data_IF_326887800857
#
_entry.id   IF_326887800857
#
_cell.length_a   1.000
_cell.length_b   1.000
_cell.length_c   1.000
_cell.angle_alpha   90.00
_cell.angle_beta   90.00
_cell.angle_gamma   90.00
#
_symmetry.space_group_name_H-M   'P 1'
#
loop_
_entity.id
_entity.type
_entity.pdbx_description
1 polymer ?
#
# COMPACT_ATOMS: atom_id res chain seq x y z
N UNK A 1 23.80 -1.91 -17.18
CA UNK A 1 23.35 -3.21 -16.75
C UNK A 1 22.58 -2.62 -15.52
N UNK A 2 21.52 -3.24 -14.63
CA UNK A 2 20.79 -3.42 -13.27
C UNK A 2 22.22 -3.18 -12.48
N UNK A 3 22.63 -2.14 -11.34
CA UNK A 3 23.17 -2.30 -10.38
C UNK A 3 22.48 -3.46 -9.58
N UNK A 4 23.00 -4.39 -9.41
CA UNK A 4 22.95 -5.95 -8.59
C UNK A 4 23.44 -5.63 -7.41
N UNK A 5 22.42 -5.77 -6.39
CA UNK A 5 22.61 -5.61 -4.73
C UNK A 5 24.04 -6.45 -4.19
N UNK A 6 24.56 -6.08 -3.73
CA UNK A 6 25.74 -6.50 -3.21
C UNK A 6 25.32 -7.56 -2.15
N UNK A 7 26.44 -8.62 -1.78
CA UNK A 7 25.84 -8.94 -0.95
C UNK A 7 26.01 -8.58 1.02
N UNK A 8 26.70 -7.43 0.92
CA UNK A 8 26.48 -6.73 2.11
C UNK A 8 25.00 -5.73 2.35
N UNK A 9 24.60 -5.15 1.06
CA UNK A 9 23.04 -5.09 1.44
C UNK A 9 21.83 -5.85 1.61
N UNK A 10 22.28 -7.06 0.86
CA UNK A 10 21.52 -8.25 1.30
C UNK A 10 21.38 -8.58 2.74
N UNK A 11 22.44 -8.50 3.51
CA UNK A 11 22.76 -9.57 4.59
C UNK A 11 22.23 -8.17 5.41
N UNK A 12 22.45 -6.92 5.20
CA UNK A 12 21.92 -5.85 6.20
C UNK A 12 20.45 -5.74 5.82
N UNK A 13 19.41 -6.36 4.66
CA UNK A 13 18.20 -6.39 4.64
C UNK A 13 17.77 -7.70 5.61
N UNK A 14 18.21 -8.50 5.33
CA UNK A 14 18.20 -10.12 6.00
C UNK A 14 18.11 -9.78 7.82
N UNK A 15 18.60 -8.78 8.00
CA UNK A 15 19.11 -9.08 9.48
C UNK A 15 17.84 -7.80 10.13
N UNK A 16 17.68 -7.38 9.11
CA UNK A 16 16.11 -6.51 9.24
C UNK A 16 14.87 -6.94 8.78
N UNK A 17 14.52 -7.86 8.22
CA UNK A 17 13.97 -9.05 8.52
C UNK A 17 13.31 -10.51 9.52
N UNK A 18 12.25 -10.48 9.73
CA UNK A 18 11.68 -11.56 10.45
C UNK A 18 12.49 -13.23 9.63
N UNK A 19 13.13 -14.09 10.04
CA UNK A 19 13.58 -14.99 9.37
C UNK A 19 12.45 -15.74 8.70
N UNK A 20 11.30 -16.11 9.30
CA UNK A 20 10.29 -17.36 8.49
C UNK A 20 9.86 -16.31 7.25
N UNK A 21 9.75 -15.05 6.83
CA UNK A 21 9.69 -14.40 5.52
C UNK A 21 10.80 -14.20 5.01
N UNK A 22 11.59 -15.17 4.77
CA UNK A 22 12.74 -15.28 4.24
C UNK A 22 12.96 -15.39 2.68
N UNK A 23 11.79 -16.82 2.76
CA UNK A 23 11.73 -18.10 2.50
C UNK A 23 10.79 -17.44 0.94
N UNK A 24 9.95 -16.34 1.89
CA UNK A 24 8.76 -15.37 0.75
C UNK A 24 9.44 -14.89 -0.27
N UNK A 25 10.71 -14.31 -0.25
CA UNK A 25 11.96 -13.96 -1.65
C UNK A 25 12.66 -14.76 -2.29
N UNK A 26 11.83 -15.16 -3.52
CA UNK A 26 12.68 -15.81 -4.63
C UNK A 26 14.33 -15.57 -4.43
N UNK A 27 14.26 -14.88 -4.90
CA UNK A 27 15.96 -14.00 -5.61
C UNK A 27 15.69 -12.71 -5.13
N UNK A 28 16.91 -12.40 -4.16
CA UNK A 28 17.28 -11.54 -3.52
C UNK A 28 17.46 -9.95 -4.52
N UNK A 29 18.58 -10.34 -5.21
CA UNK A 29 19.24 -9.88 -6.17
C UNK A 29 18.03 -8.84 -6.94
N UNK A 30 16.77 -9.35 -7.71
CA UNK A 30 15.93 -8.75 -8.37
C UNK A 30 14.39 -8.85 -7.83
N UNK A 31 14.34 -8.40 -6.89
CA UNK A 31 12.83 -8.51 -5.75
C UNK A 31 13.15 -7.08 -5.82
N UNK A 32 12.11 -6.37 -5.92
CA UNK A 32 11.72 -5.21 -6.43
C UNK A 32 11.39 -4.25 -5.07
N UNK A 33 12.90 -3.98 -4.37
CA UNK A 33 13.17 -3.03 -3.28
C UNK A 33 13.06 -1.97 -3.62
N UNK A 34 12.39 -1.22 -2.66
CA UNK A 34 12.19 0.10 -2.33
C UNK A 34 13.43 0.69 -2.41
N UNK A 35 14.13 1.87 -3.81
CA UNK A 35 15.30 2.01 -3.43
C UNK A 35 15.73 3.45 -3.80
N UNK A 36 16.65 4.35 -2.69
CA UNK A 36 17.04 5.50 -2.20
C UNK A 36 17.63 6.00 -4.23
N UNK A 37 16.77 6.68 -5.63
CA UNK A 37 17.51 7.27 -6.20
C UNK A 37 17.95 8.19 -6.25
N UNK A 38 18.62 9.57 -4.63
CA UNK A 38 19.15 10.48 -4.69
C UNK A 38 20.42 9.86 -4.07
N UNK A 39 20.50 8.35 -3.25
CA UNK A 39 21.87 8.00 -2.76
C UNK A 39 21.87 6.97 -3.25
N UNK A 40 22.94 7.22 -4.69
CA UNK A 40 23.19 5.87 -5.33
C UNK A 40 22.24 5.10 -5.59
N UNK A 41 21.14 4.75 -5.64
CA UNK A 41 20.16 3.78 -5.81
C UNK A 41 20.21 2.65 -5.16
N UNK A 42 20.51 2.80 -3.70
CA UNK A 42 20.87 1.83 -2.66
C UNK A 42 19.34 1.22 -2.22
N UNK A 43 19.27 0.07 -2.14
CA UNK A 43 17.62 -0.71 -1.04
C UNK A 43 17.93 0.16 -0.42
N UNK A 44 16.53 0.47 0.57
CA UNK A 44 16.48 1.21 1.98
C UNK A 44 15.85 -0.05 3.36
N UNK A 45 15.45 -1.20 2.84
CA UNK A 45 14.75 -2.02 3.63
C UNK A 45 15.88 -2.78 4.40
N UNK A 46 16.98 -2.14 4.56
CA UNK A 46 18.02 -2.24 5.98
C UNK A 46 17.38 -1.41 6.90
N UNK A 47 16.60 -0.30 6.62
CA UNK A 47 16.59 1.00 7.98
C UNK A 47 15.39 0.24 8.49
N UNK A 48 15.67 0.71 9.95
CA UNK A 48 14.96 0.02 11.09
C UNK A 48 13.08 0.44 11.01
N UNK A 49 13.06 1.63 10.35
CA UNK A 49 11.66 1.98 10.37
C UNK A 49 11.74 1.73 8.48
N UNK A 50 11.72 0.76 7.89
CA UNK A 50 11.22 0.45 6.70
C UNK A 50 9.72 -0.44 6.30
N UNK A 51 8.76 0.08 5.86
CA UNK A 51 7.26 0.42 6.08
C UNK A 51 7.66 -1.30 4.65
N UNK A 52 8.71 -1.30 3.72
CA UNK A 52 8.38 -2.51 3.15
C UNK A 52 9.30 -3.68 3.73
N UNK A 53 10.28 -3.65 4.81
CA UNK A 53 10.70 -4.63 5.67
C UNK A 53 9.32 -5.15 6.67
N UNK A 54 8.25 -4.58 6.95
CA UNK A 54 7.33 -4.41 8.12
C UNK A 54 6.82 -5.07 7.32
N UNK A 55 6.09 -4.78 5.97
CA UNK A 55 5.23 -5.66 5.45
C UNK A 55 5.73 -7.41 4.75
N UNK A 56 7.17 -7.21 4.27
CA UNK A 56 7.77 -8.35 4.61
C UNK A 56 7.45 -9.56 5.59
N UNK A 57 7.96 -8.99 6.96
CA UNK A 57 7.99 -9.44 7.93
C UNK A 57 6.72 -10.30 8.22
N UNK A 58 5.38 -9.27 7.91
CA UNK A 58 3.84 -9.90 8.22
C UNK A 58 3.61 -11.22 7.59
N UNK A 59 3.65 -10.37 5.63
CA UNK A 59 3.07 -11.28 4.72
C UNK A 59 3.86 -12.13 3.87
N UNK A 60 4.91 -12.08 4.06
CA UNK A 60 6.27 -12.87 4.36
C UNK A 60 5.86 -13.97 4.49
N UNK A 61 5.67 -14.23 6.28
CA UNK A 61 5.40 -14.80 6.77
C UNK A 61 4.38 -15.74 6.96
N UNK A 62 2.88 -15.12 6.28
CA UNK A 62 2.01 -15.61 6.09
C UNK A 62 2.39 -16.60 4.75
N UNK A 63 2.69 -15.97 3.50
CA UNK A 63 3.02 -16.89 2.74
C UNK A 63 3.97 -17.79 2.54
N UNK A 64 4.86 -17.85 3.77
CA UNK A 64 5.40 -18.98 3.61
C UNK A 64 4.88 -20.11 4.87
N UNK A 65 3.69 -19.72 5.58
CA UNK A 65 3.06 -20.34 6.61
C UNK A 65 1.94 -21.68 5.74
N UNK A 66 2.09 -22.69 6.22
CA UNK A 66 1.35 -23.97 6.14
C UNK A 66 0.01 -23.53 5.96
N UNK A 67 -0.47 -22.80 7.28
CA UNK A 67 -1.78 -22.23 7.82
C UNK A 67 -2.28 -20.97 6.94
N UNK A 68 -1.28 -20.72 5.83
CA UNK A 68 -1.78 -19.59 4.82
C UNK A 68 -3.40 -19.40 4.66
N UNK A 69 -4.40 -19.87 4.26
CA UNK A 69 -5.43 -20.61 3.97
C UNK A 69 -6.45 -20.00 4.86
N UNK A 70 -6.02 -20.98 5.95
CA UNK A 70 -6.92 -20.31 7.31
C UNK A 70 -6.79 -19.02 7.74
N UNK A 71 -5.72 -18.36 7.59
CA UNK A 71 -5.55 -16.76 7.63
C UNK A 71 -5.54 -15.74 7.22
N UNK A 72 -5.61 -16.16 6.07
CA UNK A 72 -6.27 -15.20 4.69
C UNK A 72 -7.33 -15.10 4.97
N UNK A 73 -8.44 -16.49 5.22
CA UNK A 73 -9.95 -16.50 4.97
C UNK A 73 -10.04 -15.66 6.42
N UNK A 74 -9.47 -15.92 7.10
CA UNK A 74 -9.58 -15.11 8.66
C UNK A 74 -9.68 -13.35 8.62
N UNK A 75 -8.51 -13.25 7.27
CA UNK A 75 -8.36 -11.77 7.49
C UNK A 75 -9.33 -11.40 6.26
N UNK A 76 -9.54 -12.10 5.56
CA UNK A 76 -11.18 -12.00 4.99
C UNK A 76 -12.52 -11.62 4.94
N UNK A 77 -12.78 -12.43 6.41
CA UNK A 77 -13.86 -12.35 6.78
C UNK A 77 -13.90 -11.22 7.74
N UNK A 78 -12.63 -10.61 8.62
CA UNK A 78 -12.66 -9.04 9.15
C UNK A 78 -13.09 -8.36 8.33
N UNK A 79 -12.14 -8.09 7.06
CA UNK A 79 -12.80 -7.45 5.97
C UNK A 79 -14.27 -7.75 5.47
N UNK A 80 -14.89 -8.04 5.55
CA UNK A 80 -16.54 -8.57 5.01
C UNK A 80 -16.71 -9.10 3.57
N UNK A 81 -15.58 -9.78 3.56
CA UNK A 81 -14.93 -10.65 2.37
C UNK A 81 -15.54 -12.13 2.06
N UNK A 82 -15.63 -12.66 1.06
CA UNK A 82 -15.71 -14.60 1.29
C UNK A 82 -14.54 -14.88 1.55
N UNK A 83 -14.21 -16.07 2.42
CA UNK A 83 -13.39 -16.33 2.98
C UNK A 83 -12.65 -17.61 2.43
N UNK A 84 -12.96 -18.35 1.66
CA UNK A 84 -12.92 -19.46 1.15
C UNK A 84 -11.19 -19.53 -0.07
N UNK A 85 -10.59 -20.30 0.99
CA UNK A 85 -9.29 -20.66 0.10
C UNK A 85 -9.44 -21.65 -1.18
N UNK A 86 -8.50 -21.85 -1.91
CA UNK A 86 -7.26 -21.84 -1.78
C UNK A 86 -7.02 -20.48 -1.85
N UNK A 87 -5.74 -19.88 -1.06
CA UNK A 87 -4.93 -18.75 -1.31
C UNK A 87 -3.97 -18.55 -1.80
N UNK A 88 -3.36 -17.70 -2.10
CA UNK A 88 -2.18 -17.31 -2.54
C UNK A 88 -1.55 -15.84 -2.29
N UNK A 89 -0.72 -15.54 -1.89
CA UNK A 89 -0.06 -14.23 -2.06
C UNK A 89 1.38 -13.43 -2.32
N UNK A 90 0.96 -13.02 -3.22
CA UNK A 90 1.84 -11.95 -3.84
C UNK A 90 2.90 -10.76 -2.74
N UNK A 91 4.16 -10.41 -2.71
CA UNK A 91 4.59 -9.24 -2.24
C UNK A 91 4.92 -8.54 -3.78
N UNK A 92 4.64 -7.02 -3.06
CA UNK A 92 5.66 -5.88 -4.12
C UNK A 92 4.47 -6.27 -5.59
N UNK A 93 3.36 -6.55 -5.91
CA UNK A 93 3.04 -7.07 -6.84
C UNK A 93 2.67 -5.88 -7.01
N UNK A 94 2.74 -5.77 -8.98
CA UNK A 94 2.98 -4.36 -10.12
C UNK A 94 1.42 -4.85 -10.50
N UNK A 95 0.58 -3.76 -10.26
CA UNK A 95 -0.87 -3.85 -11.27
C UNK A 95 -0.53 -4.12 -12.75
N UNK A 96 -0.99 -4.44 -13.67
CA UNK A 96 -1.07 -4.15 -15.13
C UNK A 96 -1.32 -2.63 -15.39
N UNK A 97 -0.45 -2.56 -16.61
CA UNK A 97 -0.46 -0.71 -16.98
C UNK A 97 -1.60 -0.29 -17.59
N UNK A 98 -2.34 -1.37 -18.32
CA UNK A 98 -3.56 -1.04 -18.54
C UNK A 98 -5.18 -1.31 -17.57
N UNK A 99 -4.68 -1.42 -16.63
CA UNK A 99 -5.79 -1.71 -15.36
C UNK A 99 -5.58 0.11 -14.82
N UNK A 100 -5.09 0.70 -14.90
CA UNK A 100 -5.04 2.10 -14.32
C UNK A 100 -4.74 3.16 -15.79
N UNK A 101 -4.03 2.71 -16.46
CA UNK A 101 -3.65 3.71 -17.76
C UNK A 101 -2.00 4.45 -17.19
N UNK A 102 -1.89 3.98 -16.00
CA UNK A 102 -0.46 4.55 -15.45
C UNK A 102 0.78 4.22 -16.37
N UNK A 103 2.17 5.20 -16.78
CA UNK A 103 2.91 4.41 -17.49
C UNK A 103 4.21 4.08 -16.97
N UNK A 104 4.21 4.04 -15.62
CA UNK A 104 4.60 2.82 -14.32
C UNK A 104 3.61 2.49 -13.46
N UNK A 105 3.58 0.91 -13.79
CA UNK A 105 2.66 0.36 -12.90
C UNK A 105 2.44 0.59 -11.50
N UNK A 106 1.42 0.71 -11.33
CA UNK A 106 1.34 0.71 -9.43
C UNK A 106 1.67 -0.67 -9.00
N UNK A 107 2.66 -0.50 -7.90
CA UNK A 107 3.07 -1.45 -7.16
C UNK A 107 2.30 -1.15 -5.93
N UNK A 108 1.95 -2.27 -4.99
CA UNK A 108 1.19 -2.55 -3.69
C UNK A 108 2.13 -3.42 -2.77
N UNK A 109 2.22 -3.41 -1.69
CA UNK A 109 3.33 -4.21 -0.78
C UNK A 109 3.34 -5.31 -0.78
N UNK A 110 1.64 -5.58 -0.68
CA UNK A 110 1.59 -7.17 -0.41
C UNK A 110 0.05 -7.27 -1.74
N UNK A 111 -0.63 -8.13 -2.10
CA UNK A 111 -2.05 -8.81 -2.94
C UNK A 111 -2.02 -10.63 -2.44
N UNK A 112 -3.37 -10.33 -1.77
CA UNK A 112 -3.68 -11.64 -1.78
C UNK A 112 -4.83 -12.22 -2.83
N UNK A 113 -4.54 -13.58 -3.24
CA UNK A 113 -5.41 -13.79 -4.08
C UNK A 113 -6.17 -15.11 -3.60
N UNK A 114 -7.67 -14.89 -2.83
CA UNK A 114 -8.57 -16.17 -2.83
C UNK A 114 -8.93 -16.63 -4.00
N UNK A 115 -9.94 -18.01 -3.93
CA UNK A 115 -10.91 -18.34 -4.70
C UNK A 115 -12.03 -17.82 -5.19
N UNK A 116 -12.88 -17.04 -4.23
CA UNK A 116 -13.77 -16.30 -4.27
C UNK A 116 -13.54 -14.51 -3.87
N UNK A 117 -12.02 -14.22 -3.40
CA UNK A 117 -11.97 -12.75 -3.14
C UNK A 117 -10.40 -12.38 -3.56
N UNK A 118 -10.26 -10.58 -3.43
CA UNK A 118 -8.77 -10.29 -3.91
C UNK A 118 -8.68 -9.36 -2.73
N UNK A 119 -7.84 -8.95 -2.13
CA UNK A 119 -7.37 -8.44 -0.88
C UNK A 119 -5.60 -7.38 -1.66
N UNK A 120 -5.86 -6.26 -1.61
CA UNK A 120 -5.00 -5.32 -2.16
C UNK A 120 -4.65 -4.66 -0.60
N UNK A 121 -3.03 -5.08 -0.78
CA UNK A 121 -2.62 -4.40 0.54
C UNK A 121 -1.56 -3.08 0.39
N UNK A 122 -1.73 -2.40 0.78
CA UNK A 122 -0.57 -0.96 1.40
C UNK A 122 -0.33 -1.11 3.12
N UNK A 123 1.22 -1.09 2.59
CA UNK A 123 1.70 -0.68 4.54
C UNK A 123 2.55 0.60 4.35
N UNK A 124 2.16 0.89 5.70
CA UNK A 124 2.54 1.89 6.32
C UNK A 124 3.20 1.62 8.14
N UNK A 125 4.22 2.38 8.17
CA UNK A 125 5.16 2.61 9.30
C UNK A 125 4.96 3.36 9.90
N UNK A 126 5.99 4.21 9.78
CA UNK A 126 6.61 5.85 10.30
C UNK A 126 5.85 7.21 9.58
N UNK A 127 5.95 6.60 7.89
CA UNK A 127 5.56 7.69 7.22
C UNK A 127 3.90 7.93 7.06
N UNK A 128 3.39 9.28 6.20
CA UNK A 128 2.43 9.43 6.06
C UNK A 128 1.53 8.81 4.59
N UNK A 129 0.56 8.46 4.43
CA UNK A 129 0.44 8.19 2.72
C UNK A 129 0.63 9.12 1.99
N UNK A 130 1.07 8.83 0.63
CA UNK A 130 1.82 9.32 -0.20
C UNK A 130 0.57 10.19 -1.22
N UNK A 131 1.31 11.31 -1.03
CA UNK A 131 0.29 12.49 -2.15
C UNK A 131 0.31 12.70 -3.43
N UNK A 132 -0.58 13.17 -4.18
CA UNK A 132 -0.36 13.64 -5.29
C UNK A 132 0.70 14.53 -5.99
N UNK A 133 1.44 14.25 -6.41
CA UNK A 133 2.29 15.00 -7.12
C UNK A 133 2.45 15.84 -8.30
N UNK A 134 1.18 15.86 -8.61
CA UNK A 134 0.83 17.17 -9.75
C UNK A 134 0.79 18.35 -9.49
N UNK A 135 0.30 18.49 -8.10
CA UNK A 135 0.21 20.00 -7.46
C UNK A 135 1.65 20.11 -7.00
N UNK A 136 2.52 19.68 -7.39
CA UNK A 136 4.39 19.76 -7.00
C UNK A 136 5.34 20.09 -8.42
N UNK A 137 5.44 21.42 -8.43
CA UNK A 137 6.80 21.74 -9.38
C UNK A 137 7.59 20.43 -10.26
N UNK A 138 7.49 19.84 -11.36
CA UNK A 138 8.68 18.85 -11.64
C UNK A 138 9.54 19.06 -11.35
N UNK A 139 10.33 17.85 -10.77
CA UNK A 139 12.22 18.42 -10.08
C UNK A 139 13.19 18.54 -11.40
N UNK A 140 12.36 17.74 -12.70
CA UNK A 140 13.31 17.45 -13.33
C UNK A 140 12.73 17.43 -15.12
N UNK A 141 13.48 17.27 -16.17
CA UNK A 141 13.11 17.37 -17.35
C UNK A 141 12.60 18.59 -18.01
N UNK A 142 12.31 19.18 -19.42
CA UNK A 142 12.03 20.08 -20.45
C UNK A 142 11.04 20.97 -19.62
N UNK A 143 10.28 20.14 -18.56
CA UNK A 143 9.29 21.24 -17.99
C UNK A 143 9.70 21.68 -16.46
N UNK A 144 11.01 21.54 -16.25
CA UNK A 144 11.35 21.66 -15.17
C UNK A 144 10.36 22.80 -14.11
N UNK A 145 9.97 23.08 -13.21
CA UNK A 145 9.21 24.15 -12.53
C UNK A 145 8.05 24.01 -12.65
N UNK A 146 7.52 23.75 -13.76
CA UNK A 146 5.81 23.42 -14.21
C UNK A 146 5.07 22.67 -13.05
N UNK A 147 3.89 23.58 -13.03
CA UNK A 147 3.38 22.49 -12.13
C UNK A 147 1.82 22.26 -12.91
N UNK A 148 1.06 20.69 -12.72
CA UNK A 148 0.55 20.12 -13.78
C UNK A 148 -0.83 20.18 -13.12
N UNK A 149 -1.31 20.36 -11.86
CA UNK A 149 -2.26 20.39 -11.26
C UNK A 149 -2.61 21.59 -9.87
N UNK A 150 -3.23 22.51 -9.56
CA UNK A 150 -4.02 23.70 -9.13
C UNK A 150 -4.12 23.27 -7.72
N UNK A 151 -4.55 21.80 -7.51
CA UNK A 151 -4.90 21.43 -6.35
C UNK A 151 -6.35 21.23 -5.91
N UNK A 152 -7.39 21.62 -7.30
CA UNK A 152 -8.50 21.36 -7.21
C UNK A 152 -9.49 20.32 -8.40
N UNK A 153 -10.25 19.28 -8.24
CA UNK A 153 -10.43 19.18 -9.49
C UNK A 153 -11.85 19.82 -9.57
N UNK A 154 -11.20 20.67 -10.86
CA UNK A 154 -11.64 21.93 -12.17
C UNK A 154 -11.40 21.67 -13.18
N UNK A 155 -12.24 22.11 -13.93
CA UNK A 155 -11.60 22.00 -15.49
C UNK A 155 -10.35 23.21 -15.61
N UNK A 156 -9.26 22.18 -16.53
CA UNK A 156 -8.16 22.90 -16.42
C UNK A 156 -7.17 22.18 -17.12
N UNK A 157 -6.35 23.13 -17.81
CA UNK A 157 -5.37 22.70 -18.84
C UNK A 157 -4.37 22.41 -18.70
N UNK A 158 -3.77 21.31 -18.39
CA UNK A 158 -2.33 20.81 -18.20
C UNK A 158 -1.47 21.44 -19.39
N UNK A 159 -0.16 22.44 -18.22
CA UNK A 159 0.83 22.90 -19.18
C UNK A 159 1.71 21.81 -19.61
N UNK A 160 1.94 20.47 -19.38
CA UNK A 160 2.59 19.97 -19.76
C UNK A 160 2.27 19.27 -21.19
N UNK A 161 1.06 19.26 -21.17
CA UNK A 161 0.68 17.88 -22.31
C UNK A 161 -0.40 19.00 -23.00
N UNK A 162 -0.85 19.93 -22.73
CA UNK A 162 -2.33 21.24 -23.40
C UNK A 162 -3.42 20.14 -23.14
N UNK A 163 -3.54 18.79 -22.88
CA UNK A 163 -4.73 18.60 -22.68
C UNK A 163 -5.69 19.02 -21.51
N UNK A 164 -7.07 19.06 -21.62
CA UNK A 164 -7.85 19.98 -20.52
C UNK A 164 -8.94 18.50 -20.45
N UNK A 165 -8.79 18.23 -18.91
CA UNK A 165 -9.16 17.53 -18.07
C UNK A 165 -9.79 18.12 -16.56
N UNK A 166 -10.80 17.78 -15.87
CA UNK A 166 -10.51 17.89 -14.43
C UNK A 166 -9.66 17.79 -13.48
N UNK A 167 -8.90 16.71 -13.82
CA UNK A 167 -7.83 16.40 -13.02
C UNK A 167 -6.91 16.26 -14.34
N UNK A 168 -5.19 16.58 -13.65
CA UNK A 168 -3.87 16.35 -14.59
C UNK A 168 -3.96 14.83 -14.55
N UNK A 169 -4.38 14.16 -13.98
CA UNK A 169 -3.94 12.30 -14.40
C UNK A 169 -4.50 11.91 -15.23
N UNK A 170 -6.21 12.30 -15.25
CA UNK A 170 -6.50 12.30 -16.26
C UNK A 170 -6.31 12.45 -17.63
N UNK A 171 -6.09 13.97 -17.92
CA UNK A 171 -5.32 14.51 -18.83
C UNK A 171 -4.28 13.70 -19.54
N UNK A 172 -3.43 12.78 -18.52
CA UNK A 172 -2.50 11.76 -18.83
C UNK A 172 -3.08 10.36 -19.49
N UNK A 173 -4.46 10.13 -19.29
CA UNK A 173 -4.82 8.70 -19.49
C UNK A 173 -5.20 7.53 -18.39
N UNK A 174 -4.68 8.85 -17.37
CA UNK A 174 -5.07 7.77 -16.05
C UNK A 174 -6.55 7.39 -15.78
N UNK A 175 -6.97 6.24 -14.80
CA UNK A 175 -8.22 6.22 -14.89
C UNK A 175 -8.60 5.82 -13.82
N UNK A 176 -8.42 6.70 -12.47
CA UNK A 176 -8.90 6.78 -11.85
C UNK A 176 -10.40 7.13 -11.52
N UNK A 177 -10.48 8.42 -11.98
CA UNK A 177 -11.65 9.10 -12.14
C UNK A 177 -12.71 8.45 -12.76
N UNK A 178 -12.81 7.23 -13.59
CA UNK A 178 -13.92 6.40 -14.11
C UNK A 178 -14.12 5.74 -13.09
N UNK A 179 -13.64 5.42 -12.15
CA UNK A 179 -13.77 4.29 -10.80
C UNK A 179 -14.01 5.00 -9.49
N UNK A 180 -13.74 6.82 -9.33
CA UNK A 180 -13.83 7.11 -8.31
C UNK A 180 -15.03 7.17 -7.88
N UNK A 181 -16.31 7.31 -8.93
CA UNK A 181 -17.58 8.18 -8.55
C UNK A 181 -18.72 6.71 -7.95
N UNK A 182 -17.90 5.67 -8.32
CA UNK A 182 -18.73 4.31 -7.72
C UNK A 182 -18.15 4.07 -6.00
N UNK A 183 -16.64 4.12 -5.97
CA UNK A 183 -16.17 4.06 -5.27
C UNK A 183 -16.36 4.72 -3.93
N UNK A 184 -16.69 6.07 -3.84
CA UNK A 184 -16.62 6.87 -2.68
C UNK A 184 -18.21 8.42 -3.16
N UNK A 185 -18.81 7.56 -3.96
CA UNK A 185 -20.10 8.50 -4.71
C UNK A 185 -19.89 9.98 -4.40
N UNK A 186 -18.87 10.20 -5.43
CA UNK A 186 -18.07 11.45 -5.58
C UNK A 186 -18.77 11.73 -7.14
N UNK A 187 -19.53 13.11 -7.53
CA UNK A 187 -19.79 13.17 -9.00
C UNK A 187 -18.39 13.76 -9.38
N UNK A 188 -18.41 12.81 -10.77
CA UNK A 188 -17.22 13.70 -11.14
C UNK A 188 -17.46 14.82 -12.17
N UNK A 189 -18.80 14.91 -12.20
CA UNK A 189 -19.35 16.07 -12.78
C UNK A 189 -19.10 17.67 -12.35
N UNK A 190 -19.15 17.58 -10.78
CA UNK A 190 -18.85 18.82 -10.12
C UNK A 190 -17.40 19.44 -9.72
N UNK A 191 -17.36 20.81 -9.87
CA UNK A 191 -16.17 20.94 -9.03
C UNK A 191 -15.87 20.96 -7.77
N UNK A 192 -14.92 20.15 -7.69
CA UNK A 192 -14.33 20.37 -6.52
C UNK A 192 -12.95 20.80 -5.41
N UNK A 193 -13.41 21.83 -5.05
CA UNK A 193 -11.92 22.92 -4.64
C UNK A 193 -12.05 22.91 -2.86
N UNK A 194 -10.85 21.96 -2.15
CA UNK A 194 -9.84 21.70 -2.70
C UNK A 194 -10.28 20.09 -3.27
N UNK A 195 -9.43 19.54 -4.58
CA UNK A 195 -9.31 18.38 -4.59
C UNK A 195 -9.76 17.14 -3.63
N UNK A 196 -10.43 16.51 -3.28
CA UNK A 196 -10.42 15.49 -2.06
C UNK A 196 -9.37 14.76 -1.93
N UNK A 197 -8.83 14.26 -2.75
CA UNK A 197 -7.54 13.61 -2.80
C UNK A 197 -5.89 14.12 -2.91
N UNK A 198 -6.04 15.58 -2.72
CA UNK A 198 -4.86 16.17 -2.23
C UNK A 198 -3.71 15.97 -1.54
N UNK A 199 -4.15 15.84 -0.62
CA UNK A 199 -3.28 14.71 0.68
C UNK A 199 -2.63 13.56 0.19
N UNK A 200 -3.00 12.68 1.81
CA UNK A 200 -2.29 11.46 1.96
C UNK A 200 -3.67 10.70 1.50
N UNK A 201 -5.04 11.24 1.23
CA UNK A 201 -5.86 10.16 1.11
C UNK A 201 -5.94 9.87 -0.52
N UNK A 202 -5.06 10.60 -1.19
CA UNK A 202 -4.53 9.64 -2.73
C UNK A 202 -4.14 9.01 -2.78
N UNK A 203 -3.55 8.36 -1.70
CA UNK A 203 -2.88 7.05 -2.13
C UNK A 203 -3.82 5.53 -1.36
N UNK A 204 -4.75 6.28 -0.27
CA UNK A 204 -5.72 5.07 -0.10
C UNK A 204 -6.71 4.80 -1.55
N UNK A 205 -7.00 6.57 -1.93
CA UNK A 205 -8.14 6.19 -3.30
C UNK A 205 -7.32 5.38 -4.00
N UNK A 206 -5.88 6.06 -4.68
CA UNK A 206 -5.02 5.11 -5.49
C UNK A 206 -5.66 3.19 -5.51
N UNK A 207 -5.40 2.74 -4.11
CA UNK A 207 -5.40 1.38 -3.79
C UNK A 207 -6.71 0.58 -3.88
N UNK A 208 -7.71 1.38 -3.73
CA UNK A 208 -9.58 1.47 -3.41
C UNK A 208 -9.48 1.17 -5.19
N UNK A 209 -8.86 1.99 -5.89
CA UNK A 209 -9.49 1.84 -7.63
C UNK A 209 -8.63 0.91 -7.61
N UNK A 210 -7.51 0.20 -7.41
CA UNK A 210 -6.86 -0.76 -7.70
C UNK A 210 -7.75 -2.02 -7.45
N UNK A 211 -8.37 -2.26 -6.16
CA UNK A 211 -8.91 -3.09 -5.83
C UNK A 211 -10.38 -3.28 -6.45
N UNK A 212 -10.55 -1.67 -6.70
CA UNK A 212 -12.30 -2.14 -7.43
C UNK A 212 -12.05 -2.65 -9.09
N UNK A 213 -10.88 -2.29 -9.60
CA UNK A 213 -11.04 -2.86 -11.06
C UNK A 213 -10.38 -4.20 -11.43
N UNK A 214 -9.29 -4.63 -10.37
CA UNK A 214 -9.36 -6.47 -10.22
C UNK A 214 -10.93 -7.03 -9.85
N UNK A 215 -11.55 -5.92 -9.02
CA UNK A 215 -13.14 -7.15 -8.92
C UNK A 215 -13.58 -6.94 -10.31
N UNK A 216 -13.73 -5.87 -10.89
CA UNK A 216 -14.13 -5.86 -12.65
C UNK A 216 -13.29 -7.06 -12.87
N UNK A 217 -12.64 -6.93 -13.21
CA UNK A 217 -11.27 -7.72 -13.72
C UNK A 217 -11.67 -9.46 -13.71
N UNK A 218 -11.53 -9.72 -12.48
CA UNK A 218 -11.22 -11.07 -12.29
C UNK A 218 -13.16 -11.70 -11.58
N UNK A 219 -13.90 -10.48 -11.20
CA UNK A 219 -15.57 -11.09 -11.51
C UNK A 219 -15.24 -11.59 -10.02
N UNK A 220 -14.59 -11.14 -8.77
CA UNK A 220 -14.74 -11.45 -7.63
C UNK A 220 -14.34 -10.47 -6.81
N UNK A 221 -14.99 -10.12 -5.68
CA UNK A 221 -15.36 -8.84 -4.62
C UNK A 221 -13.68 -8.69 -4.25
N UNK A 222 -13.20 -7.43 -4.40
CA UNK A 222 -11.80 -7.23 -3.62
C UNK A 222 -12.16 -5.91 -2.93
N UNK A 223 -11.26 -5.79 -2.14
CA UNK A 223 -11.14 -4.71 -0.62
C UNK A 223 -9.71 -4.44 -0.71
N UNK A 224 -9.47 -3.11 -0.74
CA UNK A 224 -8.24 -2.55 -0.20
C UNK A 224 -8.28 -2.24 1.25
N UNK A 225 -6.54 -2.82 1.79
CA UNK A 225 -6.48 -3.06 3.06
C UNK A 225 -5.08 -1.86 3.58
N UNK A 226 -5.49 -0.78 4.64
CA UNK A 226 -4.11 -0.56 4.84
C UNK A 226 -3.75 -0.85 6.09
N UNK A 227 -2.47 -1.65 5.84
CA UNK A 227 -1.95 -2.31 7.14
C UNK A 227 -0.85 -1.66 7.17
N UNK A 228 -1.06 -1.51 8.73
CA UNK A 228 -0.11 -0.05 9.47
C UNK A 228 0.76 -0.50 10.81
N UNK A 229 1.69 0.46 11.08
CA UNK A 229 1.81 -0.01 12.46
C UNK A 229 1.68 0.68 13.63
N UNK A 230 0.80 -0.33 14.53
CA UNK A 230 -0.28 0.74 15.29
C UNK A 230 0.39 1.33 16.58
N UNK A 231 1.19 2.34 16.33
CA UNK A 231 2.21 3.51 17.20
C UNK A 231 1.10 4.63 17.75
N UNK A 232 1.66 5.10 18.83
CA UNK A 232 0.86 6.52 19.41
C UNK A 232 1.11 7.59 18.24
N UNK A 233 2.14 7.85 17.78
CA UNK A 233 2.24 8.98 17.06
C UNK A 233 2.60 8.52 15.72
N UNK A 234 2.42 7.71 14.61
CA UNK A 234 2.44 6.96 13.56
C UNK A 234 1.63 7.36 13.21
N UNK A 235 1.79 8.41 12.07
CA UNK A 235 0.63 9.32 11.13
C UNK A 235 -0.63 8.57 10.81
N UNK A 236 -0.20 6.95 10.31
CA UNK A 236 -1.25 6.11 9.78
C UNK A 236 -2.07 5.78 11.46
N UNK A 237 -1.45 5.55 12.09
CA UNK A 237 -2.69 5.09 13.64
C UNK A 237 -3.26 6.35 14.07
N UNK A 238 -2.91 7.36 13.80
CA UNK A 238 -3.79 8.40 14.46
C UNK A 238 -4.46 8.63 13.57
N UNK A 239 -4.61 8.29 11.97
CA UNK A 239 -5.99 8.71 10.94
C UNK A 239 -6.74 8.12 11.31
N UNK A 240 -6.57 6.70 12.15
CA UNK A 240 -7.26 5.67 12.19
C UNK A 240 -7.79 5.62 13.52
N UNK A 241 -7.59 6.22 14.62
CA UNK A 241 -7.97 6.90 15.83
C UNK A 241 -9.29 7.62 15.57
N UNK A 242 -8.81 9.04 15.32
CA UNK A 242 -9.46 10.03 14.60
C UNK A 242 -10.56 9.90 13.54
N UNK A 243 -10.58 8.76 12.83
CA UNK A 243 -11.95 8.40 12.17
C UNK A 243 -10.76 8.91 10.46
N UNK A 244 -10.33 9.45 10.56
CA UNK A 244 -10.28 9.00 9.15
C UNK A 244 -9.39 8.64 7.84
N UNK A 245 -9.39 7.75 8.47
CA UNK A 245 -9.04 6.49 7.34
C UNK A 245 -9.83 5.28 7.76
N UNK A 246 -10.69 4.80 7.22
CA UNK A 246 -11.81 3.44 7.18
C UNK A 246 -13.21 4.11 7.28
N UNK A 247 -13.52 5.00 6.88
CA UNK A 247 -14.63 5.93 7.07
C UNK A 247 -15.65 5.11 5.80
N UNK A 248 -17.39 4.52 5.75
CA UNK A 248 -17.46 4.34 5.23
C UNK A 248 -17.91 5.54 3.53
N UNK A 249 -18.04 4.91 2.68
CA UNK A 249 -18.49 6.18 1.69
C UNK A 249 -19.68 6.33 1.77
N UNK A 250 -20.38 7.00 1.00
CA UNK A 250 -21.64 7.75 0.87
C UNK A 250 -22.84 6.35 0.64
N UNK A 251 -22.10 5.31 0.10
CA UNK A 251 -23.01 3.96 -0.05
C UNK A 251 -22.54 3.21 1.45
N UNK A 252 -22.26 3.37 2.42
CA UNK A 252 -22.05 2.62 3.36
C UNK A 252 -21.00 1.76 3.29
N UNK A 253 -20.14 1.22 2.40
CA UNK A 253 -18.79 0.52 2.57
C UNK A 253 -18.01 1.14 2.73
N UNK A 254 -16.96 0.55 3.95
CA UNK A 254 -15.52 1.17 3.73
C UNK A 254 -14.72 0.70 2.72
N UNK A 255 -14.56 1.98 1.89
CA UNK A 255 -13.54 1.76 0.81
C UNK A 255 -11.44 0.98 0.83
N UNK A 256 -11.62 1.47 2.16
CA UNK A 256 -10.08 0.64 2.68
C UNK A 256 -10.31 0.38 4.04
N UNK A 257 -10.20 -0.78 4.40
CA UNK A 257 -10.28 -1.28 5.83
C UNK A 257 -8.75 -0.98 6.10
N UNK A 258 -8.61 -0.03 7.67
CA UNK A 258 -7.52 -0.40 7.93
C UNK A 258 -7.08 -1.40 8.97
N UNK A 259 -6.13 -1.77 9.44
CA UNK A 259 -6.06 -3.48 9.83
C UNK A 259 -4.19 -2.85 10.59
N UNK A 260 -4.02 -2.93 11.50
CA UNK A 260 -2.84 -2.97 12.39
C UNK A 260 -1.92 -4.29 12.21
N UNK A 261 -0.63 -4.42 12.19
CA UNK A 261 0.08 -5.65 11.90
C UNK A 261 -0.32 -6.19 13.38
N UNK A 262 -0.51 -5.79 14.41
CA UNK A 262 -0.65 -6.41 15.70
C UNK A 262 -1.86 -7.55 15.65
N UNK A 263 -3.35 -6.78 14.94
CA UNK A 263 -4.07 -6.95 14.60
C UNK A 263 -3.80 -8.24 13.68
N UNK A 264 -3.45 -8.20 12.92
CA UNK A 264 -3.51 -9.34 11.55
C UNK A 264 -2.72 -10.35 12.37
N UNK A 265 -1.43 -10.02 12.96
CA UNK A 265 -0.69 -11.66 13.79
C UNK A 265 -1.27 -11.75 14.97
N UNK A 266 -2.29 -11.20 15.59
CA UNK A 266 -3.27 -11.54 16.20
C UNK A 266 -4.41 -12.62 15.72
N UNK A 267 -4.95 -12.22 14.45
CA UNK A 267 -5.89 -13.35 13.75
C UNK A 267 -4.94 -14.29 13.20
N UNK A 268 -3.80 -14.28 12.95
CA UNK A 268 -3.14 -15.55 12.30
C UNK A 268 -2.97 -16.68 13.88
N UNK A 269 -2.16 -15.73 14.85
CA UNK A 269 -2.32 -16.68 16.44
C UNK A 269 -3.88 -17.60 16.32
N UNK A 270 -4.83 -17.16 16.00
CA UNK A 270 -5.65 -17.43 16.42
C UNK A 270 -6.55 -18.82 15.92
N UNK A 271 -5.92 -18.51 14.56
CA UNK A 271 -6.39 -19.69 13.84
C UNK A 271 -5.10 -21.04 13.69
N UNK A 272 -3.90 -20.16 14.05
CA UNK A 272 -2.97 -20.81 13.80
C UNK A 272 -2.51 -22.34 14.18
N UNK A 273 -1.76 -23.42 13.58
CA UNK A 273 -1.93 -24.59 14.21
C UNK A 273 -0.15 -24.24 15.23
N UNK A 274 0.40 -23.41 14.73
CA UNK A 274 1.74 -22.92 14.88
C UNK A 274 1.87 -21.92 15.42
N UNK A 275 1.56 -21.57 16.84
CA UNK A 275 1.02 -20.47 17.64
C UNK A 275 2.46 -19.59 18.29
N UNK A 276 3.31 -20.23 18.59
CA UNK A 276 5.00 -19.97 18.41
C UNK A 276 5.39 -18.96 17.78
N UNK A 277 5.00 -19.35 16.45
CA UNK A 277 5.40 -18.73 15.25
C UNK A 277 5.00 -17.27 15.14
N UNK A 278 3.80 -17.07 15.64
CA UNK A 278 3.43 -15.30 15.16
C UNK A 278 3.22 -14.99 16.88
N UNK A 279 4.00 -15.76 17.87
CA UNK A 279 4.40 -15.08 19.04
C UNK A 279 5.77 -14.37 18.62
N UNK A 280 6.18 -15.28 18.14
CA UNK A 280 7.64 -14.62 17.57
C UNK A 280 8.04 -13.31 17.19
N UNK A 281 7.12 -13.87 15.58
CA UNK A 281 6.89 -12.15 15.35
C UNK A 281 6.06 -11.21 15.51
N UNK A 282 5.33 -11.45 16.22
CA UNK A 282 4.39 -10.10 17.19
C UNK A 282 5.50 -9.62 18.04
N UNK A 283 6.39 -10.39 18.92
CA UNK A 283 7.56 -9.77 19.68
C UNK A 283 8.26 -8.74 18.48
N UNK A 284 9.07 -9.22 17.71
CA UNK A 284 9.68 -8.84 16.65
C UNK A 284 8.97 -7.66 15.87
N UNK A 285 7.59 -7.26 15.36
CA UNK A 285 7.46 -6.04 15.19
C UNK A 285 6.94 -5.29 16.63
N UNK A 286 6.71 -5.62 17.59
CA UNK A 286 6.83 -4.68 18.47
C UNK A 286 8.29 -3.88 19.16
N UNK A 287 9.00 -4.81 19.07
CA UNK A 287 10.09 -4.33 19.26
C UNK A 287 10.64 -3.00 18.12
N UNK A 288 10.03 -3.27 16.98
CA UNK A 288 10.74 -2.40 15.84
C UNK A 288 9.61 -1.15 15.87
N UNK A 289 8.82 -1.50 16.61
CA UNK A 289 7.56 -0.26 16.77
C UNK A 289 8.03 0.29 17.92
N UNK A 290 8.47 0.34 19.13
CA UNK A 290 8.69 0.79 20.29
C UNK A 290 10.05 1.54 19.46
N UNK A 291 11.07 0.70 19.10
CA UNK A 291 12.55 1.26 18.97
C UNK A 291 12.16 2.39 17.46
N UNK A 292 11.20 2.52 17.03
CA UNK A 292 10.86 3.72 15.92
C UNK A 292 9.66 4.80 16.81
N UNK A 293 9.71 4.78 17.98
CA UNK A 293 8.64 5.61 18.84
C UNK A 293 9.64 5.89 19.92
N UNK A 294 10.96 5.13 20.24
CA UNK A 294 12.17 5.90 21.33
C UNK A 294 12.90 6.83 20.28
N UNK A 295 12.84 7.05 19.34
CA UNK A 295 13.83 8.00 18.32
C UNK A 295 12.63 9.57 18.00
N UNK A 296 11.05 8.79 18.27
CA UNK A 296 10.34 10.12 17.99
C UNK A 296 10.29 10.95 18.95
N UNK A 297 10.39 10.48 20.80
CA UNK A 297 10.48 10.79 21.62
C UNK A 297 11.89 11.87 21.94
N UNK A 298 13.19 11.23 21.15
CA UNK A 298 14.27 11.93 21.37
C UNK A 298 14.84 12.51 19.90
N UNK A 299 14.09 13.53 19.10
CA UNK A 299 14.59 14.24 18.06
C UNK A 299 15.97 14.63 17.76
#
# INVERSE_FOLDING_TARGET
>A
MPDMMSDREISGIKANLFPASHGAISDWHSFPWHRDRNRGNRAQTDKPHSSQALAIDVFGTIKMSVDRDEILGAIARTCGLPDSGAWSVELEWSAPKELLGEVSATQVDAIAFGERSIIVIEAKFTEPGGRCSQTKPLAAGANRGIRQCNGSYVVQRNAVNDRVARCALTAKGIRYWESIPEIFGIDATEDLIPCPFVLDDFQWMRNAVVAHRLERTHGKPAIAVAAFADGMDFPTAKKVRTGGLGQPSRSGISTVVPLSYQSIISIARSVSRHPGLWEALAVWVTQKIETAEGMFNHP
#
